data_IF_939634317046
#
_entry.id   IF_939634317046
#
_cell.length_a   1.000
_cell.length_b   1.000
_cell.length_c   1.000
_cell.angle_alpha   90.00
_cell.angle_beta   90.00
_cell.angle_gamma   90.00
#
_symmetry.space_group_name_H-M   'P 1'
#
loop_
_entity.id
_entity.type
_entity.pdbx_description
1 polymer ?
#
# COMPACT_ATOMS: atom_id res chain seq x y z
N UNK A 1 1.87 10.47 -8.69
CA UNK A 1 2.44 9.91 -7.60
C UNK A 1 0.46 9.12 -6.47
N UNK A 2 0.17 10.32 -6.44
CA UNK A 2 -1.42 10.38 -5.88
C UNK A 2 -2.32 9.55 -6.29
N UNK A 3 -2.54 8.99 -7.98
CA UNK A 3 -3.32 8.08 -8.66
C UNK A 3 -3.40 6.48 -8.03
N UNK A 4 -1.80 5.87 -7.80
CA UNK A 4 -1.61 4.63 -7.42
C UNK A 4 -2.40 4.25 -6.01
N UNK A 5 -2.14 5.00 -4.83
CA UNK A 5 -2.88 4.63 -3.43
C UNK A 5 -3.97 5.19 -3.59
N UNK A 6 -5.21 6.13 -4.94
CA UNK A 6 -5.91 5.94 -4.76
C UNK A 6 -6.74 4.77 -5.45
N UNK A 7 -6.11 4.59 -6.22
CA UNK A 7 -6.57 3.13 -7.03
C UNK A 7 -6.98 2.00 -6.28
N UNK A 8 -5.61 1.92 -5.27
CA UNK A 8 -5.52 0.36 -4.34
C UNK A 8 -6.62 1.12 -3.39
N UNK A 9 -7.01 1.86 -2.66
CA UNK A 9 -7.88 2.58 -1.81
C UNK A 9 -9.27 1.97 -2.43
N UNK A 10 -9.46 2.20 -3.74
CA UNK A 10 -10.65 2.37 -4.23
C UNK A 10 -11.24 0.33 -4.67
N UNK A 11 -9.86 -0.26 -5.37
CA UNK A 11 -9.81 -1.47 -5.74
C UNK A 11 -9.80 -2.58 -4.34
N UNK A 12 -9.47 -2.62 -3.36
CA UNK A 12 -9.19 -3.07 -2.30
C UNK A 12 -9.34 -2.26 -0.96
N UNK A 13 -10.73 -3.31 -0.37
CA UNK A 13 -10.65 -3.20 0.86
C UNK A 13 -10.04 -3.09 1.73
N UNK A 14 -10.46 -1.92 3.04
CA UNK A 14 -9.00 -1.49 3.96
C UNK A 14 -8.64 -2.41 4.38
N UNK A 15 -7.69 -2.72 5.08
CA UNK A 15 -6.97 -3.45 5.63
C UNK A 15 -7.57 -4.24 6.89
N UNK A 16 -8.19 -2.97 7.68
CA UNK A 16 -9.15 -3.14 8.67
C UNK A 16 -9.90 -3.99 8.61
N UNK A 17 -11.20 -3.72 7.72
CA UNK A 17 -11.99 -4.43 7.01
C UNK A 17 -11.87 -6.45 6.50
N UNK A 18 -10.65 -6.22 5.69
CA UNK A 18 -9.94 -7.98 5.85
C UNK A 18 -9.91 -8.65 6.92
N UNK A 19 -9.17 -7.89 7.94
CA UNK A 19 -9.23 -8.37 8.62
C UNK A 19 -10.38 -8.53 9.91
N UNK A 20 -11.69 -7.65 9.93
CA UNK A 20 -12.33 -8.26 10.63
C UNK A 20 -13.29 -9.08 9.91
N UNK A 21 -13.60 -8.51 8.56
CA UNK A 21 -14.06 -10.16 8.05
C UNK A 21 -12.95 -11.49 8.19
N UNK A 22 -12.24 -11.89 8.35
CA UNK A 22 -11.85 -13.06 8.93
C UNK A 22 -11.76 -13.54 10.36
N UNK A 23 -12.32 -12.52 11.45
CA UNK A 23 -12.95 -12.57 12.27
C UNK A 23 -11.37 -12.68 13.09
N UNK A 24 -10.20 -12.11 13.08
CA UNK A 24 -8.94 -11.81 13.41
C UNK A 24 -9.32 -10.43 14.86
N UNK A 25 -9.20 -10.87 15.77
CA UNK A 25 -8.97 -9.72 16.64
C UNK A 25 -8.08 -8.63 16.99
N UNK A 26 -8.43 -7.68 16.24
CA UNK A 26 -7.72 -6.48 15.91
C UNK A 26 -7.59 -5.11 16.89
N UNK A 27 -8.22 -5.82 18.44
CA UNK A 27 -8.18 -4.68 19.44
C UNK A 27 -6.36 -5.22 19.71
N UNK A 28 -5.44 -5.92 19.68
CA UNK A 28 -4.26 -6.24 20.13
C UNK A 28 -3.56 -5.47 18.98
N UNK A 29 -3.87 -5.81 17.59
CA UNK A 29 -3.14 -4.83 16.89
C UNK A 29 -2.45 -3.48 16.97
N UNK A 30 -1.33 -3.19 16.70
CA UNK A 30 -0.99 -1.61 16.53
C UNK A 30 -0.04 -1.88 15.99
N UNK A 31 -0.27 0.14 15.16
CA UNK A 31 0.70 0.33 14.78
C UNK A 31 0.78 -0.10 13.12
N UNK A 32 2.10 -0.72 12.24
CA UNK A 32 2.27 -1.36 11.37
C UNK A 32 1.90 -2.90 11.35
N UNK A 33 1.60 -3.44 12.44
CA UNK A 33 0.96 -4.39 12.43
C UNK A 33 -0.53 -4.98 11.93
N UNK A 34 -1.33 -3.74 11.60
CA UNK A 34 -2.79 -3.31 11.29
C UNK A 34 -2.64 -3.65 9.47
N UNK A 35 -1.63 -3.59 9.13
CA UNK A 35 -1.20 -3.37 8.02
C UNK A 35 -1.18 -4.93 7.17
N UNK A 36 -2.19 -5.41 6.49
CA UNK A 36 -1.87 -6.66 6.12
C UNK A 36 -1.40 -7.18 4.79
N UNK A 37 -1.04 -8.49 4.05
CA UNK A 37 0.56 -8.58 3.75
C UNK A 37 0.08 -7.91 2.27
N UNK A 38 -1.36 -7.99 1.50
CA UNK A 38 -1.75 -7.36 0.51
C UNK A 38 -1.53 -5.42 0.91
N UNK A 39 -1.47 -5.09 1.48
CA UNK A 39 -1.50 -3.63 1.58
C UNK A 39 0.22 -3.40 1.09
N UNK A 40 1.11 -4.21 2.24
CA UNK A 40 2.47 -4.00 2.17
C UNK A 40 2.99 -4.20 0.11
N UNK A 41 2.19 -5.14 0.04
CA UNK A 41 2.39 -5.42 -1.64
C UNK A 41 2.21 -3.64 -2.85
N UNK A 42 1.14 -3.58 -2.21
CA UNK A 42 0.72 -2.27 -3.06
C UNK A 42 1.60 -1.15 -2.29
N UNK A 43 2.11 -0.61 -1.38
CA UNK A 43 2.74 -0.15 -0.62
C UNK A 43 4.25 -0.17 -1.67
N UNK A 44 4.85 -1.49 -1.68
CA UNK A 44 5.66 -1.55 -2.47
C UNK A 44 5.78 -1.59 -3.94
N UNK A 45 4.75 -1.49 -4.82
CA UNK A 45 4.26 -0.99 -6.08
C UNK A 45 4.46 0.56 -6.19
N UNK A 46 3.82 0.87 -5.38
CA UNK A 46 3.81 2.29 -5.31
C UNK A 46 4.95 2.94 -4.97
N UNK A 47 6.00 2.50 -4.16
CA UNK A 47 7.32 3.36 -4.09
C UNK A 47 8.17 3.11 -5.19
N UNK A 48 8.00 1.72 -5.48
CA UNK A 48 8.69 1.15 -6.79
C UNK A 48 8.18 2.16 -8.08
N UNK A 49 6.70 2.59 -8.41
CA UNK A 49 6.35 3.31 -9.65
C UNK A 49 6.98 4.70 -9.36
N UNK A 50 6.80 5.17 -7.81
CA UNK A 50 7.29 7.12 -7.50
C UNK A 50 8.91 6.92 -7.65
N UNK A 51 9.47 5.48 -7.27
CA UNK A 51 11.23 5.80 -7.68
C UNK A 51 11.28 5.43 -9.14
N UNK A 52 10.22 4.77 -10.16
CA UNK A 52 10.55 4.49 -11.51
C UNK A 52 10.45 6.17 -12.22
N UNK A 53 9.41 6.52 -11.76
CA UNK A 53 9.12 8.28 -12.37
C UNK A 53 9.90 9.12 -11.78
N UNK A 54 10.41 9.04 -10.66
CA UNK A 54 11.33 9.97 -10.19
C UNK A 54 12.85 9.48 -11.07
N UNK A 55 12.95 8.43 -11.40
CA UNK A 55 14.12 8.34 -12.09
C UNK A 55 14.01 8.97 -13.80
N UNK A 56 12.92 8.41 -14.01
CA UNK A 56 12.66 9.02 -15.78
C UNK A 56 12.74 10.53 -15.57
N UNK A 57 11.96 10.53 -14.61
CA UNK A 57 11.46 12.82 -14.66
C UNK A 57 13.25 13.83 -14.41
N UNK A 58 13.89 12.25 -13.50
CA UNK A 58 15.34 13.11 -13.25
C UNK A 58 16.39 13.16 -14.12
N UNK A 59 15.52 12.57 -15.18
CA UNK A 59 16.69 12.31 -16.59
C UNK A 59 17.85 10.81 -16.22
N UNK A 60 17.47 10.00 -15.84
CA UNK A 60 18.80 9.70 -14.73
C UNK A 60 20.21 9.13 -15.74
N UNK A 61 21.08 10.30 -15.95
CA UNK A 61 22.29 10.36 -16.84
C UNK A 61 23.11 9.64 -15.80
N UNK A 62 23.67 7.70 -16.48
CA UNK A 62 24.47 7.40 -15.47
C UNK A 62 25.48 7.88 -16.55
#
# INVERSE_FOLDING_TARGET
>A
MFCILGIGMILFTDPKSERIARGEDISQLNGYRFITPRWWAILAIAFLTAFVNDAFLSGWNF
#
